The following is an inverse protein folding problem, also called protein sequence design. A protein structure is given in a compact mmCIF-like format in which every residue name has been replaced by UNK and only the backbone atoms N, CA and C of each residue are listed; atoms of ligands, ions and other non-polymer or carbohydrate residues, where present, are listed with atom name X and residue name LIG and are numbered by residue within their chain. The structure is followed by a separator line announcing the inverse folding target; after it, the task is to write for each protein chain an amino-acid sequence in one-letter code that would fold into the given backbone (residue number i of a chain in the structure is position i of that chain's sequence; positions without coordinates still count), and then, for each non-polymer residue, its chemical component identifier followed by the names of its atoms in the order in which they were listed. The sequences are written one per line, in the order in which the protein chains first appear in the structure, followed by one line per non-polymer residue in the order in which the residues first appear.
data_IF_353522737416
#
_entry.id   IF_353522737416
#
_cell.length_a   1.000
_cell.length_b   1.000
_cell.length_c   1.000
_cell.angle_alpha   90.00
_cell.angle_beta   90.00
_cell.angle_gamma   90.00
#
_symmetry.space_group_name_H-M   'P 1'
#
loop_
_entity.id
_entity.type
_entity.pdbx_description
1 polymer ?
#
# COMPACT_ATOMS: atom_id res chain seq x y z
N UNK A 1 -28.95 -8.18 49.76
CA UNK A 1 -27.68 -7.94 49.18
C UNK A 1 -27.59 -7.90 48.02
N UNK A 2 -28.11 -6.93 47.63
CA UNK A 2 -28.48 -6.68 46.08
C UNK A 2 -27.02 -5.77 45.34
N UNK A 3 -26.12 -6.97 44.65
CA UNK A 3 -25.49 -6.31 43.57
C UNK A 3 -26.01 -4.81 43.07
N UNK A 4 -25.94 -3.84 43.37
CA UNK A 4 -25.49 -2.84 42.58
C UNK A 4 -25.41 -2.81 41.01
N UNK A 5 -25.76 -3.37 40.29
CA UNK A 5 -25.26 -2.88 39.08
C UNK A 5 -24.49 -1.41 39.22
N UNK A 6 -23.15 -1.39 39.04
CA UNK A 6 -22.60 -0.21 39.12
C UNK A 6 -22.53 -0.13 37.88
N UNK A 7 -23.62 0.54 38.01
CA UNK A 7 -23.72 0.98 35.93
C UNK A 7 -22.10 1.78 35.43
N UNK A 8 -21.75 0.81 34.71
CA UNK A 8 -19.97 1.12 33.92
C UNK A 8 -20.34 2.29 33.55
N UNK A 9 -19.69 3.66 33.67
CA UNK A 9 -19.60 4.67 33.06
C UNK A 9 -18.83 4.73 31.70
N UNK A 10 -19.46 4.91 30.61
CA UNK A 10 -18.95 4.74 29.54
C UNK A 10 -17.86 6.16 29.33
N UNK A 11 -16.83 5.90 28.61
CA UNK A 11 -15.85 6.83 28.85
C UNK A 11 -15.77 6.86 27.44
N UNK A 12 -15.84 8.58 26.91
CA UNK A 12 -15.56 8.97 25.95
C UNK A 12 -14.70 10.09 25.41
N UNK A 13 -13.97 9.95 24.55
CA UNK A 13 -12.97 11.26 23.98
C UNK A 13 -13.41 12.45 23.72
N UNK A 14 -13.15 13.39 24.70
CA UNK A 14 -13.18 14.81 24.91
C UNK A 14 -13.20 15.37 23.26
N UNK A 15 -14.16 16.04 23.02
CA UNK A 15 -13.97 17.12 21.84
C UNK A 15 -13.97 18.26 21.91
N UNK A 16 -12.76 18.86 21.88
CA UNK A 16 -12.23 20.08 22.20
C UNK A 16 -12.35 21.27 20.44
N UNK A 17 -12.44 22.32 21.22
CA UNK A 17 -11.98 23.07 19.85
C UNK A 17 -11.54 22.94 19.30
N UNK A 18 -10.17 23.39 19.69
CA UNK A 18 -8.68 22.42 19.27
C UNK A 18 -9.50 21.51 18.16
N UNK A 19 -9.42 20.13 18.76
CA UNK A 19 -9.55 18.96 18.21
C UNK A 19 -10.37 19.51 16.62
N UNK A 20 -11.91 19.76 16.73
CA UNK A 20 -12.48 20.28 15.49
C UNK A 20 -11.82 21.28 14.61
N UNK A 21 -10.55 21.93 15.43
CA UNK A 21 -10.09 22.98 14.12
C UNK A 21 -9.28 22.04 13.44
N UNK A 22 -8.26 21.29 13.76
CA UNK A 22 -7.84 20.00 13.50
C UNK A 22 -8.15 19.28 12.34
N UNK A 23 -9.62 18.99 12.94
CA UNK A 23 -10.32 18.40 11.75
C UNK A 23 -11.06 18.95 10.76
N UNK A 24 -11.57 20.48 11.57
CA UNK A 24 -12.14 20.89 9.73
C UNK A 24 -11.07 21.47 9.05
N UNK A 25 -10.10 21.80 9.59
CA UNK A 25 -8.85 22.34 8.79
C UNK A 25 -8.29 21.23 7.66
N UNK A 26 -8.17 20.12 8.15
CA UNK A 26 -7.69 19.02 7.24
C UNK A 26 -8.67 19.04 6.64
N UNK A 27 -10.29 18.32 6.35
CA UNK A 27 -10.93 18.39 5.54
C UNK A 27 -11.26 19.44 4.78
N UNK A 28 -11.55 20.91 5.16
CA UNK A 28 -11.62 21.93 4.46
C UNK A 28 -10.85 22.37 3.40
N UNK A 29 -9.25 22.39 4.15
CA UNK A 29 -8.07 22.75 3.19
C UNK A 29 -7.69 21.66 1.97
N UNK A 30 -7.76 20.83 2.89
CA UNK A 30 -8.02 19.18 1.91
C UNK A 30 -8.54 18.93 0.57
N UNK A 31 -9.63 19.25 0.90
CA UNK A 31 -11.19 19.56 -0.18
C UNK A 31 -10.97 20.79 -0.92
N UNK A 32 -10.91 21.62 -0.47
CA UNK A 32 -10.59 23.06 -1.41
C UNK A 32 -9.41 22.59 -2.45
N UNK A 33 -8.04 22.22 -1.66
CA UNK A 33 -7.10 22.16 -2.85
C UNK A 33 -7.26 21.02 -3.99
N UNK A 34 -7.88 19.09 -3.64
CA UNK A 34 -8.61 18.81 -4.11
C UNK A 34 -9.43 19.66 -5.53
N UNK A 35 -10.64 20.05 -5.02
CA UNK A 35 -11.13 20.90 -5.97
C UNK A 35 -10.54 21.72 -6.71
N UNK A 36 -9.79 22.46 -6.49
CA UNK A 36 -8.73 23.68 -7.41
C UNK A 36 -7.74 22.97 -8.68
N UNK A 37 -7.43 21.88 -8.00
CA UNK A 37 -6.62 21.23 -8.48
C UNK A 37 -7.40 20.33 -10.03
N UNK A 38 -8.59 19.76 -9.72
CA UNK A 38 -9.55 19.80 -10.70
C UNK A 38 -9.72 20.98 -11.55
N UNK A 39 -10.52 21.97 -11.12
CA UNK A 39 -11.05 22.54 -12.04
C UNK A 39 -9.88 23.12 -13.31
N UNK A 40 -8.56 22.84 -12.97
CA UNK A 40 -7.56 23.06 -13.57
C UNK A 40 -7.24 24.69 -13.75
N UNK A 41 -7.38 25.33 -12.23
CA UNK A 41 -7.41 26.75 -11.90
C UNK A 41 -5.76 26.62 -11.55
N UNK A 42 -5.09 27.56 -11.74
CA UNK A 42 -3.90 27.84 -12.10
C UNK A 42 -2.89 26.69 -10.95
N UNK A 43 -2.01 26.38 -11.46
CA UNK A 43 -1.31 25.29 -10.59
C UNK A 43 -1.41 25.91 -8.77
N UNK A 44 -0.76 27.17 -9.03
CA UNK A 44 -0.44 28.08 -7.57
C UNK A 44 -1.44 28.10 -6.54
N UNK A 45 -2.53 28.33 -7.36
CA UNK A 45 -3.97 27.96 -5.83
C UNK A 45 -3.83 26.74 -5.37
N UNK A 46 -3.52 25.55 -5.79
CA UNK A 46 -3.33 24.21 -4.85
C UNK A 46 -2.48 24.51 -3.95
N UNK A 47 -1.15 25.40 -4.65
CA UNK A 47 0.31 25.15 -4.18
C UNK A 47 0.09 26.29 -3.06
N UNK A 48 -0.44 27.13 -2.89
CA UNK A 48 -1.24 28.44 -1.89
C UNK A 48 -1.79 27.28 -0.49
N UNK A 49 -3.22 26.70 -1.08
CA UNK A 49 -3.33 26.04 0.25
C UNK A 49 -2.80 25.11 1.15
N UNK A 50 -1.64 24.16 0.32
CA UNK A 50 -0.09 23.38 0.99
C UNK A 50 0.10 24.12 1.94
N UNK A 51 0.68 25.51 1.46
CA UNK A 51 1.35 26.39 2.25
C UNK A 51 0.74 27.16 3.61
N UNK A 52 -0.71 27.47 3.29
CA UNK A 52 -1.82 28.12 4.49
C UNK A 52 -1.77 26.37 5.32
N UNK A 53 -2.12 25.29 4.59
CA UNK A 53 -2.29 23.96 5.56
C UNK A 53 -1.30 23.64 6.61
N UNK A 54 0.25 23.75 5.97
CA UNK A 54 1.09 23.48 6.17
C UNK A 54 1.70 24.41 7.15
N UNK A 55 1.23 25.90 6.84
CA UNK A 55 1.80 26.46 8.14
C UNK A 55 0.67 26.73 9.74
N UNK A 56 -0.53 26.52 9.00
CA UNK A 56 -1.60 26.47 10.24
C UNK A 56 -1.54 24.87 11.16
N UNK A 57 -1.11 23.62 10.36
CA UNK A 57 -0.92 22.64 11.07
C UNK A 57 0.51 22.45 11.91
N UNK A 58 1.59 23.86 11.85
CA UNK A 58 2.85 23.68 12.38
C UNK A 58 2.27 25.03 13.89
N UNK A 59 1.26 25.26 13.32
CA UNK A 59 0.51 26.18 14.70
C UNK A 59 -0.04 25.54 15.92
N UNK A 60 -1.16 24.59 15.15
CA UNK A 60 -1.77 23.61 15.60
C UNK A 60 -0.87 22.67 16.57
N UNK A 61 0.62 22.02 15.98
CA UNK A 61 1.34 21.35 16.60
C UNK A 61 1.95 21.95 17.98
N UNK A 62 2.77 23.42 17.88
CA UNK A 62 2.81 23.92 18.33
C UNK A 62 2.15 24.19 20.29
N UNK A 63 0.99 24.18 20.05
CA UNK A 63 -0.34 24.83 21.03
C UNK A 63 -0.60 22.78 21.15
N UNK A 64 -0.09 21.75 20.81
CA UNK A 64 -0.94 20.50 20.66
C UNK A 64 -0.25 20.20 22.30
N UNK A 65 0.73 20.35 22.84
CA UNK A 65 0.88 20.42 24.46
C UNK A 65 0.29 20.18 25.28
N UNK A 66 -0.55 21.23 25.02
CA UNK A 66 -1.69 22.04 26.04
C UNK A 66 -2.86 20.80 25.68
N UNK A 67 -3.61 20.25 25.20
CA UNK A 67 -4.43 18.98 24.66
C UNK A 67 -3.94 18.12 25.28
N UNK A 68 -2.47 17.83 25.38
CA UNK A 68 -2.14 16.43 25.68
C UNK A 68 -1.91 16.48 27.55
N UNK A 69 -2.64 17.64 28.05
CA UNK A 69 -2.91 17.86 29.27
C UNK A 69 -1.63 18.61 30.11
N UNK A 70 -0.73 19.32 29.49
CA UNK A 70 -0.25 20.55 29.91
C UNK A 70 -1.28 21.70 30.49
N UNK A 71 -0.55 22.48 31.39
CA UNK A 71 -1.88 23.17 31.74
C UNK A 71 -1.89 24.33 30.89
N UNK A 72 -3.06 24.58 30.46
CA UNK A 72 -3.06 25.63 29.37
C UNK A 72 -2.98 27.13 29.74
N UNK A 73 -2.05 28.27 29.56
CA UNK A 73 -2.73 29.27 29.99
C UNK A 73 -4.10 30.13 29.48
N UNK A 74 -4.14 30.95 30.20
CA UNK A 74 -5.68 31.10 30.61
C UNK A 74 -6.40 32.12 29.28
N UNK A 75 -5.73 32.69 28.46
CA UNK A 75 -6.08 33.06 27.15
C UNK A 75 -6.37 31.86 26.39
N UNK A 76 -5.84 30.78 26.36
CA UNK A 76 -5.94 29.55 25.48
C UNK A 76 -6.89 28.51 26.15
N UNK A 77 -7.43 28.52 27.30
CA UNK A 77 -8.47 27.71 27.40
C UNK A 77 -9.43 27.35 27.21
N UNK A 78 -10.10 28.27 26.72
CA UNK A 78 -10.96 28.50 25.83
C UNK A 78 -11.29 27.58 24.58
N UNK A 79 -10.03 27.25 24.23
CA UNK A 79 -9.71 26.53 23.17
C UNK A 79 -9.74 24.84 23.08
N UNK A 80 -9.44 24.62 24.56
CA UNK A 80 -8.65 23.15 24.91
C UNK A 80 -9.38 22.78 26.16
N UNK A 81 -10.24 23.11 27.01
CA UNK A 81 -11.60 23.26 28.27
C UNK A 81 -12.27 22.66 28.19
N UNK A 82 -13.33 23.23 27.05
CA UNK A 82 -14.67 23.07 26.65
C UNK A 82 -14.61 21.84 26.04
N UNK A 83 -15.71 21.16 25.88
CA UNK A 83 -16.13 19.91 25.02
C UNK A 83 -17.04 20.85 24.56
N UNK A 84 -17.05 20.55 23.08
CA UNK A 84 -18.59 20.80 22.15
C UNK A 84 -19.12 19.92 22.57
N UNK A 85 -19.13 18.42 22.64
CA UNK A 85 -20.36 17.58 22.98
C UNK A 85 -21.54 18.75 23.89
N UNK A 86 -20.90 19.01 25.19
CA UNK A 86 -22.11 19.78 25.83
C UNK A 86 -23.17 20.41 25.37
N UNK A 87 -22.50 21.55 23.82
CA UNK A 87 -23.20 22.59 23.22
C UNK A 87 -24.17 21.49 22.51
N UNK A 88 -23.81 20.06 21.80
CA UNK A 88 -24.56 19.05 20.83
C UNK A 88 -25.50 18.72 22.28
N UNK A 89 -25.12 18.00 23.58
CA UNK A 89 -26.35 17.40 24.53
C UNK A 89 -27.38 18.98 24.72
N UNK A 90 -26.79 20.07 25.02
CA UNK A 90 -27.47 21.50 25.28
C UNK A 90 -28.69 21.54 24.61
N UNK A 91 -28.53 21.53 23.32
CA UNK A 91 -29.47 21.47 22.01
C UNK A 91 -30.21 19.80 21.88
N UNK A 92 -29.82 19.27 22.02
CA UNK A 92 -30.89 17.53 22.07
C UNK A 92 -31.66 17.82 23.34
N UNK A 93 -31.17 18.48 24.41
CA UNK A 93 -31.52 18.29 25.94
C UNK A 93 -33.14 19.02 25.48
N UNK A 94 -33.31 20.32 24.80
CA UNK A 94 -34.24 21.66 24.06
C UNK A 94 -34.82 20.64 23.37
N UNK A 95 -34.47 19.42 22.95
CA UNK A 95 -35.53 18.37 22.22
C UNK A 95 -35.68 17.06 23.15
N UNK A 96 -35.68 17.37 24.32
CA UNK A 96 -35.90 16.41 25.16
C UNK A 96 -35.55 14.77 25.11
N UNK A 97 -34.05 14.68 24.80
CA UNK A 97 -33.11 13.76 24.77
C UNK A 97 -32.11 14.11 25.66
N UNK A 98 -32.41 12.75 27.14
CA UNK A 98 -31.32 13.09 28.11
C UNK A 98 -29.65 13.12 27.69
N UNK A 99 -29.36 13.87 28.16
CA UNK A 99 -27.34 13.59 28.16
C UNK A 99 -27.11 12.47 28.75
N UNK A 100 -26.68 11.44 28.23
CA UNK A 100 -25.84 10.43 28.63
C UNK A 100 -24.91 10.65 30.03
N UNK A 101 -24.70 10.15 30.71
CA UNK A 101 -23.50 10.00 31.87
C UNK A 101 -22.45 9.36 31.30
N UNK A 102 -21.11 9.94 30.73
CA UNK A 102 -19.97 9.55 30.30
C UNK A 102 -18.73 10.60 31.27
N UNK A 103 -17.88 10.00 31.34
CA UNK A 103 -16.23 10.55 31.61
C UNK A 103 -15.66 10.74 30.48
N UNK A 104 -15.24 12.02 30.47
CA UNK A 104 -14.51 12.39 29.09
C UNK A 104 -12.97 13.10 29.04
N UNK A 105 -12.76 12.48 30.75
CA UNK A 105 -11.33 12.59 31.55
C UNK A 105 -10.21 11.83 30.70
N UNK A 106 -9.25 12.07 30.38
CA UNK A 106 -8.20 11.16 29.57
C UNK A 106 -7.30 10.94 30.62
N UNK A 107 -7.02 9.74 30.59
CA UNK A 107 -5.94 9.04 31.38
C UNK A 107 -4.43 9.37 31.31
N UNK A 108 -3.64 10.17 32.06
CA UNK A 108 -2.11 10.50 31.60
C UNK A 108 -1.05 9.58 31.30
N UNK A 109 -0.87 9.55 30.32
CA UNK A 109 0.47 8.48 30.39
C UNK A 109 1.35 8.11 31.58
N UNK A 110 1.86 7.19 31.76
CA UNK A 110 2.97 7.37 32.56
C UNK A 110 3.65 7.65 32.31
N UNK A 111 4.61 8.95 33.24
CA UNK A 111 5.68 9.44 32.71
C UNK A 111 6.94 8.71 32.58
N UNK A 112 6.43 8.02 33.29
CA UNK A 112 7.93 7.05 33.76
C UNK A 112 7.83 5.78 32.04
N UNK A 113 7.39 5.65 31.65
CA UNK A 113 7.86 4.56 30.10
C UNK A 113 8.31 5.71 29.21
N UNK A 114 9.88 4.97 29.72
CA UNK A 114 10.70 5.40 28.22
C UNK A 114 10.84 5.33 27.15
N UNK A 115 9.65 4.55 26.59
CA UNK A 115 9.82 4.15 25.50
C UNK A 115 8.20 4.05 24.69
N UNK A 116 7.98 5.23 23.32
CA UNK A 116 6.82 4.80 22.60
C UNK A 116 6.06 3.70 22.39
N UNK A 117 5.39 2.69 22.72
CA UNK A 117 5.04 1.38 22.16
C UNK A 117 4.61 1.49 20.68
N UNK A 118 4.91 0.00 20.27
CA UNK A 118 4.69 0.05 18.77
C UNK A 118 2.98 -0.74 18.93
N UNK A 119 2.62 -0.12 18.76
CA UNK A 119 0.84 -0.23 18.88
C UNK A 119 0.67 -0.42 17.55
N UNK A 120 -0.43 -1.86 17.64
CA UNK A 120 -1.02 -2.41 15.84
C UNK A 120 -1.49 -1.17 15.38
N UNK A 121 -2.40 0.48 16.15
CA UNK A 121 -2.98 1.17 15.28
C UNK A 121 -1.63 1.93 14.61
N UNK A 122 -0.79 2.43 15.51
CA UNK A 122 0.06 3.32 14.84
C UNK A 122 1.08 2.34 13.20
N UNK A 123 0.99 1.33 13.84
CA UNK A 123 1.32 0.12 12.63
C UNK A 123 0.24 0.79 11.41
N UNK A 124 -0.70 0.41 11.58
CA UNK A 124 -1.91 0.65 10.48
C UNK A 124 -1.36 2.14 10.18
N UNK A 125 -1.66 3.02 10.85
CA UNK A 125 -1.45 4.30 10.64
C UNK A 125 0.12 4.25 9.58
N UNK A 126 1.84 4.20 9.33
CA UNK A 126 2.35 4.29 9.46
C UNK A 126 2.54 3.36 7.66
N UNK A 127 1.70 2.22 8.03
CA UNK A 127 1.60 1.50 6.81
C UNK A 127 0.44 2.00 5.48
N UNK A 128 -0.28 2.70 5.67
CA UNK A 128 -1.73 3.28 5.54
C UNK A 128 -0.45 4.85 5.00
N UNK A 129 0.45 5.25 5.27
CA UNK A 129 0.76 6.61 4.42
C UNK A 129 1.52 6.30 3.76
N UNK A 130 2.63 4.59 4.13
CA UNK A 130 3.38 4.08 3.10
C UNK A 130 2.82 3.90 1.37
N UNK A 131 2.00 2.85 1.94
CA UNK A 131 1.09 2.68 0.48
C UNK A 131 0.28 3.56 -0.19
N UNK A 132 -0.01 4.72 0.44
CA UNK A 132 -0.93 5.52 -0.57
C UNK A 132 0.22 6.67 -1.05
N UNK A 133 1.36 7.13 -0.03
CA UNK A 133 2.56 7.28 -0.75
C UNK A 133 2.96 7.09 -1.50
N UNK A 134 3.51 5.72 -1.93
CA UNK A 134 3.53 4.59 -2.71
C UNK A 134 2.65 5.07 -4.44
N UNK A 135 1.42 4.89 -4.15
CA UNK A 135 0.46 4.72 -5.20
C UNK A 135 0.86 6.51 -5.43
N UNK A 136 0.32 7.47 -4.77
CA UNK A 136 0.46 8.20 -5.56
C UNK A 136 1.44 8.57 -5.85
N UNK A 137 3.02 8.46 -5.66
CA UNK A 137 3.88 8.56 -6.61
C UNK A 137 4.33 8.05 -8.24
N UNK A 138 3.93 6.68 -7.77
CA UNK A 138 3.70 5.63 -8.77
C UNK A 138 2.49 6.82 -9.96
N UNK A 139 1.74 6.79 -9.79
CA UNK A 139 0.04 7.67 -10.38
C UNK A 139 0.95 8.97 -10.75
N UNK A 140 2.21 9.90 -9.93
CA UNK A 140 2.89 10.37 -10.19
C UNK A 140 3.83 10.40 -11.73
N UNK A 141 4.63 9.77 -11.17
CA UNK A 141 5.18 9.07 -12.55
C UNK A 141 4.94 8.64 -13.76
N UNK A 142 3.50 7.94 -13.79
CA UNK A 142 2.66 7.69 -15.05
C UNK A 142 1.89 9.20 -15.47
N UNK A 143 1.75 10.36 -14.56
CA UNK A 143 1.43 11.86 -14.96
C UNK A 143 -0.14 11.45 -15.04
N UNK A 144 -0.75 10.88 -13.91
CA UNK A 144 -2.30 10.38 -13.90
C UNK A 144 -1.90 11.57 -13.21
N UNK A 145 -2.02 13.05 -12.90
CA UNK A 145 -2.23 14.15 -12.28
C UNK A 145 -3.29 13.85 -10.94
N UNK A 146 -4.27 13.45 -11.78
CA UNK A 146 -6.16 13.50 -11.21
C UNK A 146 -5.93 12.35 -10.32
N UNK A 147 -6.13 11.18 -10.62
CA UNK A 147 -4.92 9.92 -9.54
C UNK A 147 -4.53 10.31 -8.54
N UNK A 148 -3.28 10.92 -8.84
CA UNK A 148 -2.22 11.55 -7.73
C UNK A 148 -2.91 12.01 -7.18
N UNK A 149 -4.03 12.91 -7.66
CA UNK A 149 -4.93 14.03 -6.66
C UNK A 149 -5.91 13.66 -5.73
N UNK A 150 -6.63 12.75 -6.65
CA UNK A 150 -7.26 12.27 -5.43
C UNK A 150 -6.93 11.20 -4.25
N UNK A 151 -5.95 10.55 -4.67
CA UNK A 151 -5.16 9.36 -4.06
C UNK A 151 -4.46 10.55 -2.29
N UNK A 152 -3.69 11.62 -2.63
CA UNK A 152 -3.12 12.20 -1.96
C UNK A 152 -4.72 13.07 -1.87
N UNK A 153 -6.26 13.25 -1.55
CA UNK A 153 -7.31 13.66 -0.80
C UNK A 153 -7.50 12.88 -0.15
N UNK A 154 -7.91 11.29 -0.74
CA UNK A 154 -8.38 10.02 -0.10
C UNK A 154 -7.26 9.92 1.44
N UNK A 155 -6.60 9.94 0.92
CA UNK A 155 -5.19 9.71 2.56
C UNK A 155 -5.00 11.28 3.29
N UNK A 156 -5.25 12.13 2.45
CA UNK A 156 -4.74 13.46 3.52
C UNK A 156 -6.07 13.76 4.40
N UNK A 157 -7.48 13.58 3.62
CA UNK A 157 -8.52 14.21 4.45
C UNK A 157 -9.38 13.07 4.95
N UNK A 158 -9.90 12.14 4.12
CA UNK A 158 -10.15 10.65 4.41
C UNK A 158 -10.04 9.95 5.57
N UNK A 159 -8.45 9.30 5.15
CA UNK A 159 -8.14 8.28 6.10
C UNK A 159 -7.18 9.06 7.65
N UNK A 160 -6.66 10.38 7.26
CA UNK A 160 -5.94 10.65 7.87
C UNK A 160 -7.51 11.54 9.03
N UNK A 161 -8.78 11.85 8.70
CA UNK A 161 -9.27 12.28 9.85
C UNK A 161 -9.80 10.89 10.53
N UNK A 162 -10.00 9.94 9.72
CA UNK A 162 -10.60 8.42 10.27
C UNK A 162 -9.80 8.53 11.24
N UNK A 163 -8.24 8.51 10.56
CA UNK A 163 -7.06 7.55 12.14
C UNK A 163 -7.08 8.71 13.35
N UNK A 164 -7.35 10.43 13.09
CA UNK A 164 -7.31 10.85 13.52
C UNK A 164 -7.98 10.69 15.44
N UNK A 165 -9.77 10.73 14.44
CA UNK A 165 -10.69 10.22 15.71
C UNK A 165 -9.83 9.22 15.99
N UNK A 166 -9.69 8.16 15.09
CA UNK A 166 -9.51 6.88 16.66
C UNK A 166 -8.37 7.30 17.11
N UNK A 167 -7.39 7.90 17.17
CA UNK A 167 -5.97 8.32 17.88
C UNK A 167 -6.61 8.94 19.31
N UNK A 168 -8.56 9.40 19.47
CA UNK A 168 -8.45 9.93 20.44
C UNK A 168 -8.66 9.17 21.16
N UNK A 169 -9.30 8.16 20.70
CA UNK A 169 -9.43 6.77 21.91
C UNK A 169 -8.27 5.95 22.24
N UNK A 170 -6.56 6.50 21.73
CA UNK A 170 -5.24 5.93 22.11
C UNK A 170 -5.10 6.04 23.71
N UNK A 171 -5.74 7.41 23.90
CA UNK A 171 -5.25 8.16 25.86
C UNK A 171 -6.58 6.94 26.65
N UNK A 172 -7.70 6.16 26.04
CA UNK A 172 -8.26 5.65 26.94
C UNK A 172 -9.10 4.38 26.53
N UNK A 173 -7.56 3.53 26.24
CA UNK A 173 -8.08 1.96 25.34
C UNK A 173 -8.45 1.07 26.27
N UNK A 174 -8.79 1.10 27.23
CA UNK A 174 -9.42 0.42 29.01
C UNK A 174 -10.25 -0.80 28.14
N UNK A 175 -11.33 -0.13 27.63
CA UNK A 175 -12.87 -0.42 27.43
C UNK A 175 -13.01 -0.63 26.01
N UNK A 176 -12.82 -0.43 24.74
CA UNK A 176 -13.15 -0.70 23.68
C UNK A 176 -12.29 -1.72 22.85
N UNK A 177 -10.73 -1.61 23.17
CA UNK A 177 -10.13 -2.76 22.27
C UNK A 177 -8.08 -1.71 22.55
N UNK A 178 -8.17 -2.83 23.76
CA UNK A 178 -6.83 -2.42 24.73
C UNK A 178 -5.30 -2.95 23.93
N UNK A 179 -5.92 -4.63 23.11
CA UNK A 179 -4.94 -4.72 21.83
C UNK A 179 -4.59 -4.37 21.08
N UNK A 180 -5.32 -3.06 20.05
CA UNK A 180 -5.24 -2.26 18.91
C UNK A 180 -4.53 -1.09 19.64
N UNK A 181 -4.51 0.09 20.66
CA UNK A 181 -4.06 0.87 21.26
C UNK A 181 -3.33 0.86 22.37
N UNK A 182 -2.96 0.05 23.16
CA UNK A 182 -2.11 0.07 24.58
C UNK A 182 -1.18 -1.27 24.64
N UNK A 183 -1.38 -2.55 23.78
CA UNK A 183 -0.60 -3.73 23.83
C UNK A 183 1.02 -3.32 23.09
N UNK A 184 1.87 -3.04 23.59
CA UNK A 184 3.40 -3.29 23.12
C UNK A 184 3.66 -4.62 22.24
N UNK A 185 3.90 -4.11 21.01
CA UNK A 185 3.87 -5.08 19.72
C UNK A 185 5.45 -5.59 19.87
N UNK A 186 6.92 -4.94 20.50
CA UNK A 186 7.66 -4.92 20.38
C UNK A 186 7.95 -6.35 21.09
N UNK A 187 7.42 -6.71 22.05
CA UNK A 187 7.57 -8.50 22.72
C UNK A 187 6.79 -9.73 21.81
N UNK A 188 6.02 -9.05 21.13
CA UNK A 188 5.37 -9.93 20.17
C UNK A 188 6.27 -10.02 18.46
N UNK A 189 6.52 -8.48 18.39
CA UNK A 189 7.59 -8.47 16.81
C UNK A 189 8.74 -9.55 17.57
N UNK A 190 9.60 -9.43 18.67
CA UNK A 190 10.87 -9.28 18.39
C UNK A 190 10.98 -10.84 19.29
N UNK A 191 9.95 -11.65 20.41
CA UNK A 191 10.28 -12.35 21.05
C UNK A 191 9.05 -13.64 21.17
N UNK A 192 7.86 -13.65 20.44
CA UNK A 192 6.95 -14.03 20.92
C UNK A 192 5.85 -14.49 19.84
N UNK A 193 5.76 -14.59 18.86
CA UNK A 193 5.03 -15.13 17.48
C UNK A 193 5.75 -15.76 16.98
N UNK A 194 5.36 -17.07 16.68
CA UNK A 194 5.47 -18.18 15.90
C UNK A 194 4.04 -18.49 15.18
N UNK A 195 2.87 -18.22 15.75
CA UNK A 195 2.08 -18.82 15.14
C UNK A 195 0.65 -17.94 15.14
N UNK A 196 -0.09 -17.71 15.84
CA UNK A 196 -1.40 -17.54 15.43
C UNK A 196 -1.64 -15.83 14.79
N UNK A 197 -0.52 -14.89 15.23
CA UNK A 197 -0.51 -13.62 14.70
C UNK A 197 0.44 -13.48 13.58
N UNK A 198 1.17 -14.66 13.41
CA UNK A 198 1.70 -15.24 12.18
C UNK A 198 0.70 -15.34 10.87
N UNK A 199 -0.36 -16.49 11.18
CA UNK A 199 -1.34 -16.87 10.64
C UNK A 199 -2.31 -15.91 10.01
N UNK A 200 -2.32 -14.83 10.61
CA UNK A 200 -3.57 -13.93 10.62
C UNK A 200 -2.90 -12.99 9.94
N UNK A 201 -1.54 -12.44 9.95
CA UNK A 201 -0.58 -11.48 9.18
C UNK A 201 -0.90 -12.46 8.03
N UNK A 202 -0.39 -13.65 7.59
CA UNK A 202 -0.17 -13.89 6.11
C UNK A 202 -1.89 -14.14 5.54
N UNK A 203 -2.97 -14.36 6.17
CA UNK A 203 -4.26 -14.74 5.80
C UNK A 203 -4.31 -13.10 5.37
N UNK A 204 -4.54 -12.27 6.42
CA UNK A 204 -4.63 -10.85 5.91
C UNK A 204 -4.24 -10.45 5.16
N UNK A 205 -2.91 -10.66 4.82
CA UNK A 205 -1.78 -10.05 3.72
C UNK A 205 -1.86 -11.11 2.23
N UNK A 206 -2.91 -12.34 2.27
CA UNK A 206 -3.29 -12.93 1.26
C UNK A 206 -4.45 -12.40 0.69
N UNK A 207 -5.14 -12.23 1.76
CA UNK A 207 -6.87 -11.56 1.49
C UNK A 207 -6.50 -9.85 0.78
N UNK A 208 -5.85 -9.68 1.33
CA UNK A 208 -5.37 -7.93 0.77
C UNK A 208 -4.88 -8.12 -0.66
N UNK A 209 -4.18 -8.75 -0.61
CA UNK A 209 -3.20 -8.92 -2.14
C UNK A 209 -4.35 -9.73 -3.16
N UNK A 210 -5.14 -10.34 -2.71
CA UNK A 210 -6.53 -11.27 -3.29
C UNK A 210 -7.41 -10.05 -3.82
N UNK A 211 -7.84 -9.20 -2.91
CA UNK A 211 -8.65 -8.03 -2.73
C UNK A 211 -8.24 -7.06 -4.23
N UNK A 212 -6.88 -6.64 -3.64
CA UNK A 212 -5.92 -6.25 -5.28
C UNK A 212 -5.98 -6.52 -6.59
N UNK A 213 -6.12 -7.65 -6.32
CA UNK A 213 -6.04 -8.48 -7.42
C UNK A 213 -7.24 -8.54 -8.06
N UNK A 214 -8.31 -9.01 -7.75
CA UNK A 214 -9.46 -8.83 -7.90
C UNK A 214 -10.20 -6.99 -8.41
N UNK A 215 -9.37 -6.11 -7.95
CA UNK A 215 -10.20 -5.05 -7.64
C UNK A 215 -9.50 -4.39 -8.95
N UNK A 216 -8.27 -4.68 -9.67
CA UNK A 216 -7.53 -4.62 -10.58
C UNK A 216 -7.95 -5.08 -11.67
N UNK A 217 -8.71 -6.35 -11.38
CA UNK A 217 -8.93 -7.32 -12.46
C UNK A 217 -10.47 -6.58 -13.14
N UNK A 218 -11.49 -6.12 -11.99
CA UNK A 218 -12.18 -5.62 -12.22
C UNK A 218 -12.27 -4.07 -12.79
N UNK A 219 -11.53 -3.21 -12.62
CA UNK A 219 -11.37 -1.98 -12.98
C UNK A 219 -10.75 -1.76 -14.51
N UNK A 220 -9.60 -3.34 -15.15
CA UNK A 220 -9.57 -3.90 -16.56
C UNK A 220 -10.94 -4.24 -17.17
N UNK A 221 -11.38 -4.67 -16.35
CA UNK A 221 -12.59 -5.39 -17.02
C UNK A 221 -13.76 -4.00 -17.22
N UNK A 222 -13.78 -2.99 -16.44
CA UNK A 222 -14.65 -1.78 -16.59
C UNK A 222 -14.17 -0.92 -17.73
N UNK A 223 -12.82 -0.39 -17.88
CA UNK A 223 -11.63 0.11 -18.55
C UNK A 223 -12.10 -0.40 -20.21
N UNK A 224 -12.15 -1.45 -20.20
CA UNK A 224 -12.31 -2.38 -21.65
C UNK A 224 -13.89 -1.82 -22.23
N UNK A 225 -14.83 -1.83 -21.37
CA UNK A 225 -15.83 -1.71 -21.88
C UNK A 225 -16.44 -0.52 -21.79
N UNK A 226 -16.02 -0.17 -20.90
CA UNK A 226 -16.38 1.62 -21.38
C UNK A 226 -15.68 2.24 -22.87
N UNK A 227 -16.64 2.82 -23.36
CA UNK A 227 -16.01 3.30 -25.15
C UNK A 227 -15.56 5.02 -24.45
N UNK A 228 -16.12 5.67 -23.58
CA UNK A 228 -14.96 6.86 -22.88
C UNK A 228 -14.07 6.48 -22.87
N UNK A 229 -13.09 5.61 -22.46
CA UNK A 229 -12.00 5.08 -22.58
C UNK A 229 -10.91 4.78 -23.43
N UNK A 230 -12.39 4.24 -24.49
CA UNK A 230 -11.58 3.60 -25.78
C UNK A 230 -11.61 5.08 -26.68
N UNK A 231 -11.91 6.10 -26.48
CA UNK A 231 -11.94 7.39 -28.05
C UNK A 231 -12.09 8.95 -27.11
N UNK A 232 -10.81 9.17 -27.06
CA UNK A 232 -11.24 10.76 -27.65
C UNK A 232 -11.14 10.75 -28.70
N UNK A 233 -11.87 11.98 -29.33
CA UNK A 233 -12.03 11.82 -30.71
C UNK A 233 -10.95 13.10 -31.16
N UNK A 234 -10.17 12.38 -32.31
CA UNK A 234 -8.73 12.47 -32.37
C UNK A 234 -8.93 14.36 -33.36
N UNK A 235 -8.16 14.52 -33.11
CA UNK A 235 -8.14 16.43 -33.26
C UNK A 235 -7.96 16.47 -34.76
N UNK A 236 -8.87 17.33 -35.29
CA UNK A 236 -9.26 17.11 -36.90
C UNK A 236 -7.99 17.38 -38.12
N UNK A 237 -6.81 18.18 -37.02
CA UNK A 237 -5.51 18.67 -37.46
C UNK A 237 -4.70 17.52 -37.90
N UNK A 238 -4.94 16.31 -36.93
CA UNK A 238 -4.01 15.17 -36.77
C UNK A 238 -4.27 13.70 -36.46
N UNK A 239 -4.71 13.25 -37.55
CA UNK A 239 -5.95 12.14 -37.23
C UNK A 239 -5.37 10.96 -37.07
N UNK A 240 -4.11 10.79 -37.45
CA UNK A 240 -3.08 10.01 -37.65
C UNK A 240 -1.91 9.56 -36.31
N UNK A 241 -1.37 10.72 -35.64
CA UNK A 241 -1.08 11.10 -34.55
C UNK A 241 -2.07 10.40 -33.35
N UNK A 242 -2.87 11.66 -33.11
CA UNK A 242 -4.25 11.18 -32.12
C UNK A 242 -4.69 9.67 -32.08
N UNK A 243 -4.90 9.13 -33.13
CA UNK A 243 -5.26 7.82 -32.92
C UNK A 243 -4.05 7.02 -32.04
N UNK A 244 -2.87 6.87 -33.18
CA UNK A 244 -1.87 6.38 -32.81
C UNK A 244 -1.15 6.63 -31.01
N UNK A 245 -0.94 7.92 -30.39
CA UNK A 245 -1.21 8.08 -28.92
C UNK A 245 -1.96 7.48 -28.31
N UNK A 246 -3.21 7.64 -28.89
CA UNK A 246 -4.51 6.99 -27.76
C UNK A 246 -4.37 5.74 -27.62
N UNK A 247 -3.73 4.48 -29.17
CA UNK A 247 -3.64 3.49 -28.94
C UNK A 247 -2.27 2.83 -28.07
N UNK A 248 -1.56 3.73 -27.93
CA UNK A 248 0.14 3.48 -27.11
C UNK A 248 -0.26 3.67 -25.61
N UNK A 249 -0.95 4.93 -25.33
CA UNK A 249 -1.32 5.13 -24.20
C UNK A 249 -2.46 4.04 -23.75
N UNK A 250 -3.44 3.50 -24.22
CA UNK A 250 -4.34 2.21 -24.11
C UNK A 250 -3.63 1.17 -23.96
N UNK A 251 -2.45 0.40 -24.86
CA UNK A 251 -1.94 -0.87 -24.40
C UNK A 251 -0.48 -0.42 -23.24
N UNK A 252 -0.21 1.00 -22.98
CA UNK A 252 0.59 1.06 -21.80
C UNK A 252 -0.07 1.16 -20.46
N UNK A 253 -1.26 1.78 -20.76
CA UNK A 253 -2.08 1.45 -18.89
C UNK A 253 -2.34 0.39 -19.14
N UNK A 254 -3.10 -0.53 -20.25
CA UNK A 254 -2.99 -2.23 -20.03
C UNK A 254 -1.94 -2.99 -19.33
N UNK A 255 -1.10 -2.83 -19.70
CA UNK A 255 0.16 -3.31 -19.24
C UNK A 255 0.65 -2.87 -17.76
N UNK A 256 0.74 -1.79 -17.44
CA UNK A 256 0.52 -1.22 -16.10
C UNK A 256 -0.45 -2.00 -15.53
N UNK A 257 -1.78 -2.18 -15.93
CA UNK A 257 -2.74 -2.67 -15.31
C UNK A 257 -2.03 -4.30 -15.26
N UNK A 258 -1.61 -4.88 -15.96
CA UNK A 258 -1.17 -6.59 -15.69
C UNK A 258 -0.27 -6.04 -15.14
N UNK A 259 0.93 -5.65 -14.94
CA UNK A 259 2.13 -5.40 -14.42
C UNK A 259 1.43 -5.30 -12.40
N UNK A 260 0.26 -4.71 -11.85
CA UNK A 260 -0.29 -4.45 -10.94
C UNK A 260 -1.05 -5.58 -10.64
N UNK A 261 -1.62 -6.45 -11.25
CA UNK A 261 -2.05 -8.09 -10.94
C UNK A 261 -1.15 -9.05 -11.06
N UNK A 262 0.22 -8.57 -11.86
CA UNK A 262 1.31 -9.69 -11.34
C UNK A 262 1.94 -9.50 -10.01
N UNK A 263 2.22 -8.22 -9.91
CA UNK A 263 2.59 -7.85 -8.49
C UNK A 263 1.44 -8.33 -7.19
N UNK A 264 0.47 -8.57 -7.37
CA UNK A 264 -1.01 -9.13 -6.45
C UNK A 264 -0.71 -10.62 -6.19
N UNK A 265 -0.35 -11.40 -7.21
CA UNK A 265 -0.24 -12.84 -7.49
C UNK A 265 1.25 -13.10 -6.89
N UNK A 266 2.64 -12.37 -7.64
CA UNK A 266 3.63 -12.57 -6.50
C UNK A 266 3.46 -12.14 -4.88
N UNK A 267 2.89 -11.05 -4.55
CA UNK A 267 2.55 -11.16 -3.10
C UNK A 267 1.86 -11.92 -2.83
N UNK A 268 0.93 -13.15 -3.20
CA UNK A 268 0.47 -14.30 -2.74
C UNK A 268 1.33 -15.07 -2.90
N UNK A 269 2.16 -15.41 -3.84
CA UNK A 269 2.83 -17.07 -4.05
C UNK A 269 4.23 -16.83 -2.78
N UNK A 270 4.72 -15.51 -2.75
CA UNK A 270 5.66 -15.31 -1.43
C UNK A 270 4.77 -15.21 0.06
N UNK A 271 4.05 -14.69 0.42
CA UNK A 271 3.07 -15.04 1.55
C UNK A 271 2.96 -16.42 1.36
N UNK A 272 2.55 -17.29 0.31
CA UNK A 272 2.07 -18.67 0.73
C UNK A 272 3.24 -19.26 1.11
N UNK A 273 4.52 -18.83 0.56
CA UNK A 273 6.22 -19.37 0.43
C UNK A 273 6.40 -19.38 1.97
N UNK A 274 5.91 -18.08 2.30
CA UNK A 274 6.58 -18.01 3.83
C UNK A 274 5.73 -18.45 5.04
N UNK A 275 4.42 -18.43 5.00
CA UNK A 275 3.61 -19.49 5.38
C UNK A 275 3.92 -20.77 5.22
N UNK A 276 4.39 -21.77 4.55
CA UNK A 276 4.73 -22.82 4.21
C UNK A 276 5.96 -23.32 4.91
N UNK A 277 7.01 -22.30 4.75
CA UNK A 277 8.03 -22.23 5.57
C UNK A 277 7.80 -22.24 7.21
N UNK A 278 6.97 -21.40 7.72
CA UNK A 278 6.31 -21.24 8.80
C UNK A 278 5.69 -22.63 9.62
N UNK A 279 4.66 -23.23 8.71
CA UNK A 279 4.15 -24.25 8.98
C UNK A 279 5.18 -25.40 9.06
N UNK A 280 6.38 -25.70 7.96
CA UNK A 280 7.27 -26.74 8.12
C UNK A 280 7.84 -26.39 9.06
N UNK A 281 8.59 -25.53 9.63
CA UNK A 281 9.68 -25.71 10.97
C UNK A 281 8.67 -25.55 11.96
N UNK A 282 7.69 -25.34 12.22
CA UNK A 282 6.82 -26.06 13.47
C UNK A 282 6.59 -27.51 13.80
N UNK A 283 5.98 -27.47 12.38
CA UNK A 283 6.18 -29.23 12.52
C UNK A 283 7.33 -30.17 12.82
N UNK A 284 8.20 -29.38 12.90
CA UNK A 284 9.94 -30.10 13.51
C UNK A 284 9.70 -30.03 14.78
N UNK A 285 9.10 -28.84 15.31
CA UNK A 285 9.26 -28.35 16.72
C UNK A 285 8.16 -29.77 17.77
N UNK A 286 7.02 -29.38 16.71
CA UNK A 286 6.11 -30.62 17.21
C UNK A 286 6.31 -32.12 17.59
N UNK A 287 6.97 -32.24 16.57
CA UNK A 287 7.81 -34.55 16.21
C UNK A 287 9.05 -34.09 17.50
N UNK A 288 10.03 -33.13 17.69
CA UNK A 288 10.69 -32.93 18.77
C UNK A 288 10.37 -32.85 19.68
N UNK A 289 9.26 -32.53 20.34
CA UNK A 289 9.16 -32.16 21.44
C UNK A 289 7.94 -33.31 22.17
N UNK A 290 7.13 -34.25 20.70
CA UNK A 290 6.40 -35.72 20.99
C UNK A 290 7.54 -36.57 21.12
N UNK A 291 8.18 -36.50 20.92
CA UNK A 291 9.63 -37.78 20.59
C UNK A 291 9.89 -37.38 22.37
N UNK A 292 10.25 -36.66 22.87
CA UNK A 292 10.02 -35.66 24.78
C UNK A 292 9.32 -36.35 25.21
N UNK A 293 8.27 -36.17 25.14
CA UNK A 293 6.94 -36.30 25.78
C UNK A 293 6.50 -37.71 25.87
N UNK A 294 7.04 -38.31 24.70
CA UNK A 294 6.67 -40.09 24.48
C UNK A 294 8.01 -40.72 25.19
N UNK A 295 8.90 -40.51 24.99
CA UNK A 295 10.16 -41.10 25.83
C UNK A 295 9.99 -41.19 27.38
N UNK A 296 9.11 -40.47 28.34
CA UNK A 296 9.06 -40.05 29.47
C UNK A 296 7.97 -40.52 29.56
N UNK A 297 6.51 -40.54 29.05
CA UNK A 297 5.16 -40.97 29.57
C UNK A 297 5.16 -42.90 29.03
N UNK A 298 5.85 -43.11 28.05
CA UNK A 298 5.22 -44.45 27.34
C UNK A 298 7.19 -45.59 27.40
N UNK A 299 7.91 -45.94 28.54
CA UNK A 299 9.05 -46.80 28.26
C UNK A 299 8.63 -48.19 27.73
N UNK A 300 6.98 -48.40 27.82
CA UNK A 300 6.53 -50.07 27.51
C UNK A 300 5.92 -50.45 26.39
N UNK A 301 6.45 -49.36 25.02
CA UNK A 301 6.45 -49.49 23.63
C UNK A 301 7.64 -49.82 22.87
N UNK A 302 8.60 -49.89 23.89
CA UNK A 302 10.16 -50.07 23.44
C UNK A 302 10.47 -51.37 22.60
N UNK A 303 9.34 -52.00 21.87
CA UNK A 303 9.90 -53.27 21.20
C UNK A 303 9.64 -53.21 19.64
N UNK A 304 10.77 -52.76 19.26
CA UNK A 304 11.20 -52.98 17.51
C UNK A 304 9.81 -53.33 16.37
N UNK A 305 9.56 -52.17 16.67
CA UNK A 305 8.90 -51.87 15.25
C UNK A 305 9.37 -50.53 14.44
N UNK A 306 10.23 -51.27 13.16
CA UNK A 306 10.70 -50.27 11.94
C UNK A 306 9.92 -49.60 11.20
N UNK A 307 8.52 -49.87 11.49
CA UNK A 307 7.97 -49.08 10.51
C UNK A 307 7.27 -47.86 10.52
N UNK A 308 7.97 -46.90 11.67
CA UNK A 308 7.67 -45.92 11.77
C UNK A 308 9.28 -44.65 12.02
N UNK A 309 10.23 -45.27 10.88
CA UNK A 309 11.17 -44.13 10.40
C UNK A 309 10.02 -42.83 10.08
N UNK A 310 10.38 -41.67 10.30
CA UNK A 310 9.72 -40.41 10.34
C UNK A 310 10.23 -39.79 9.19
N UNK A 311 10.65 -40.91 7.74
CA UNK A 311 10.75 -39.58 6.70
C UNK A 311 10.49 -38.47 6.29
N UNK A 312 11.27 -37.98 7.05
CA UNK A 312 10.99 -35.80 7.18
C UNK A 312 10.38 -36.25 5.47
N UNK A 313 9.72 -34.74 4.85
CA UNK A 313 9.42 -34.27 3.70
C UNK A 313 10.56 -34.60 2.99
N UNK A 314 11.09 -35.58 2.11
CA UNK A 314 12.37 -35.82 1.90
C UNK A 314 13.03 -34.23 1.06
N UNK A 315 13.93 -33.63 1.44
CA UNK A 315 14.93 -32.88 1.32
C UNK A 315 14.95 -31.95 -0.37
N UNK A 316 14.10 -33.02 -0.76
CA UNK A 316 13.99 -33.32 -2.59
C UNK A 316 12.51 -32.08 -2.96
N UNK A 317 11.57 -32.31 -2.02
CA UNK A 317 10.56 -31.26 -1.95
C UNK A 317 10.57 -30.15 -1.51
N UNK A 318 11.68 -29.75 -0.31
CA UNK A 318 11.88 -28.38 -0.07
C UNK A 318 12.87 -28.00 -0.98
N UNK A 319 13.47 -28.28 -1.60
CA UNK A 319 14.47 -28.11 -2.62
C UNK A 319 13.81 -27.74 -3.85
N UNK A 320 12.65 -28.31 -4.08
CA UNK A 320 11.51 -28.27 -5.67
C UNK A 320 10.72 -27.01 -5.35
N UNK A 321 10.63 -26.65 -4.51
CA UNK A 321 10.01 -25.33 -3.44
C UNK A 321 10.55 -24.40 -3.43
N UNK A 322 11.86 -24.52 -3.23
CA UNK A 322 12.70 -23.35 -3.18
C UNK A 322 12.96 -23.21 -4.64
N UNK A 323 13.24 -23.78 -5.51
CA UNK A 323 13.81 -23.59 -7.16
C UNK A 323 12.76 -23.07 -7.84
N UNK A 324 10.76 -23.23 -7.33
CA UNK A 324 10.19 -23.07 -7.95
C UNK A 324 9.59 -21.37 -7.72
N UNK A 325 9.85 -21.58 -6.66
CA UNK A 325 9.82 -19.88 -6.10
C UNK A 325 10.80 -18.92 -6.76
N UNK A 326 12.35 -19.49 -6.56
CA UNK A 326 13.37 -18.52 -7.25
C UNK A 326 13.15 -18.18 -8.62
N UNK A 327 12.34 -19.41 -9.51
CA UNK A 327 11.70 -19.31 -10.76
C UNK A 327 10.63 -18.39 -11.09
N UNK A 328 9.61 -18.68 -9.92
CA UNK A 328 8.91 -17.30 -9.98
C UNK A 328 9.16 -15.94 -9.81
N UNK A 329 10.19 -15.95 -8.96
CA UNK A 329 10.56 -14.56 -8.54
C UNK A 329 11.13 -13.89 -10.06
N UNK A 330 12.26 -14.67 -10.37
CA UNK A 330 12.95 -14.62 -11.74
C UNK A 330 11.90 -14.48 -12.56
N UNK A 331 11.09 -14.81 -13.43
CA UNK A 331 10.34 -14.21 -14.36
C UNK A 331 9.66 -13.42 -13.65
N UNK A 332 9.20 -13.29 -12.64
CA UNK A 332 8.15 -11.51 -12.23
C UNK A 332 9.30 -11.25 -12.17
N UNK A 333 10.63 -10.50 -12.06
CA UNK A 333 11.50 -9.37 -12.19
C UNK A 333 11.53 -9.47 -13.92
N UNK A 334 11.84 -9.94 -14.68
CA UNK A 334 12.39 -10.23 -16.01
C UNK A 334 10.48 -9.63 -16.66
N UNK A 335 9.80 -9.67 -16.39
CA UNK A 335 8.33 -9.16 -16.55
C UNK A 335 8.13 -8.36 -16.45
N UNK A 336 8.56 -7.60 -15.37
CA UNK A 336 9.02 -6.16 -14.74
C UNK A 336 9.55 -5.48 -15.64
N UNK A 337 10.63 -6.04 -16.14
CA UNK A 337 12.02 -5.20 -16.42
C UNK A 337 11.31 -5.12 -17.59
N UNK A 338 11.02 -6.31 -18.31
CA UNK A 338 10.32 -6.43 -20.10
C UNK A 338 8.88 -5.39 -20.35
N UNK A 339 8.04 -5.35 -19.27
CA UNK A 339 7.28 -4.10 -19.12
C UNK A 339 7.97 -2.72 -19.37
N UNK A 340 9.08 -2.57 -18.70
CA UNK A 340 9.79 -1.42 -18.53
C UNK A 340 10.05 -0.93 -19.87
N UNK A 341 10.78 -1.79 -20.16
CA UNK A 341 11.58 -1.29 -21.75
C UNK A 341 10.40 -1.47 -22.63
N UNK A 342 9.46 -2.27 -22.81
CA UNK A 342 8.60 -2.50 -24.00
C UNK A 342 7.76 -0.61 -23.71
N UNK A 343 7.15 -0.24 -22.62
CA UNK A 343 6.77 0.96 -22.01
C UNK A 343 8.09 2.30 -22.90
N UNK A 344 9.34 2.09 -22.71
CA UNK A 344 9.70 3.23 -22.76
C UNK A 344 10.39 2.90 -25.14
N UNK A 345 10.16 1.98 -25.32
CA UNK A 345 10.13 1.52 -26.20
C UNK A 345 8.89 2.39 -27.23
N UNK A 346 7.79 2.07 -26.42
CA UNK A 346 6.44 2.67 -27.01
C UNK A 346 6.66 4.11 -26.71
N UNK A 347 6.72 4.69 -25.94
CA UNK A 347 7.04 5.54 -25.81
C UNK A 347 7.73 6.84 -26.98
N UNK A 348 8.82 6.00 -27.03
CA UNK A 348 10.34 6.66 -28.20
C UNK A 348 9.67 6.74 -29.32
N UNK A 349 8.75 5.41 -29.81
CA UNK A 349 8.17 5.52 -31.26
C UNK A 349 6.96 6.42 -31.53
N UNK A 350 6.58 6.66 -30.09
CA UNK A 350 4.99 7.77 -30.12
C UNK A 350 5.73 8.65 -30.60
N UNK A 351 6.90 9.61 -30.08
CA UNK A 351 7.78 10.67 -30.33
C UNK A 351 8.48 10.86 -31.74
N UNK A 352 8.89 9.64 -31.84
CA UNK A 352 8.85 9.64 -33.87
C UNK A 352 7.68 9.45 -34.72
N UNK A 353 6.99 9.11 -34.59
CA UNK A 353 5.55 9.45 -35.50
C UNK A 353 5.16 10.75 -35.38
N UNK A 354 5.00 11.44 -34.01
CA UNK A 354 4.83 12.72 -33.70
C UNK A 354 5.57 13.57 -34.76
N UNK A 355 7.28 13.45 -34.53
CA UNK A 355 8.07 14.26 -35.03
C UNK A 355 8.29 14.08 -36.42
N UNK A 356 7.93 12.74 -37.11
CA UNK A 356 7.76 12.73 -38.65
C UNK A 356 6.41 12.73 -39.04
N UNK A 357 5.35 13.57 -38.26
CA UNK A 357 4.00 13.96 -38.75
C UNK A 357 4.48 15.55 -38.92
N UNK A 358 5.59 16.19 -38.34
CA UNK A 358 5.65 17.23 -38.39
C UNK A 358 6.13 17.43 -38.86
N UNK A 359 7.18 16.90 -39.38
CA UNK A 359 7.68 16.94 -40.79
C UNK A 359 7.26 17.49 -41.80
N UNK A 360 6.19 16.40 -42.29
CA UNK A 360 5.45 16.82 -43.38
C UNK A 360 4.86 17.71 -43.85
N UNK A 361 4.31 18.26 -42.64
CA UNK A 361 4.11 20.55 -42.91
C UNK A 361 4.97 21.09 -42.78
N UNK A 362 6.29 20.79 -42.87
CA UNK A 362 7.62 21.46 -43.10
C UNK A 362 7.95 21.88 -44.66
N UNK A 363 7.34 23.10 -45.18
CA UNK A 363 8.20 23.52 -46.31
C UNK A 363 9.32 23.90 -46.48
N UNK A 364 10.15 23.87 -45.24
CA UNK A 364 11.27 24.43 -45.43
C UNK A 364 12.16 23.45 -45.25
N UNK A 365 13.26 23.39 -46.73
CA UNK A 365 14.37 21.72 -46.98
C UNK A 365 15.38 21.87 -45.80
N UNK A 366 15.94 23.17 -45.31
CA UNK A 366 16.99 23.19 -43.77
C UNK A 366 16.32 22.38 -43.00
N UNK A 367 15.17 22.81 -42.60
CA UNK A 367 14.87 22.21 -41.55
C UNK A 367 14.26 20.82 -41.38
N UNK A 368 13.64 20.35 -42.82
CA UNK A 368 13.50 19.07 -43.25
C UNK A 368 14.76 18.34 -43.09
N UNK A 369 15.80 18.53 -43.51
CA UNK A 369 17.31 17.70 -43.14
C UNK A 369 17.48 18.07 -41.79
N UNK A 370 17.39 18.89 -40.56
CA UNK A 370 17.71 18.37 -39.77
C UNK A 370 16.87 17.35 -38.74
N UNK A 371 15.69 17.49 -39.16
CA UNK A 371 14.52 16.75 -38.83
C UNK A 371 14.79 15.35 -38.73
N UNK A 372 15.13 15.13 -40.07
CA UNK A 372 15.47 13.80 -40.60
C UNK A 372 16.76 13.42 -40.29
N UNK A 373 17.50 13.85 -39.75
CA UNK A 373 19.21 13.50 -39.29
C UNK A 373 18.53 13.20 -37.57
N UNK A 374 17.93 13.90 -36.85
CA UNK A 374 17.44 13.23 -35.65
C UNK A 374 16.48 12.02 -35.76
N UNK A 375 15.63 12.05 -36.79
CA UNK A 375 14.82 10.72 -37.00
C UNK A 375 15.66 9.86 -37.03
N UNK A 376 17.00 9.53 -37.88
CA UNK A 376 17.44 8.26 -37.76
C UNK A 376 18.09 7.94 -36.76
N UNK A 377 18.60 9.09 -35.99
CA UNK A 377 18.93 8.76 -34.90
C UNK A 377 18.34 8.29 -33.41
N UNK A 378 17.55 8.79 -33.85
CA UNK A 378 16.16 8.14 -32.68
C UNK A 378 15.68 6.63 -32.73
N UNK A 379 15.52 6.26 -34.70
CA UNK A 379 15.54 5.42 -34.94
C UNK A 379 16.27 4.45 -34.68
N UNK A 380 17.62 4.75 -34.51
CA UNK A 380 18.31 3.64 -34.46
C UNK A 380 18.60 3.36 -32.63
N UNK A 381 18.13 4.26 -31.64
CA UNK A 381 18.05 3.97 -30.96
C UNK A 381 16.52 3.24 -29.98
N UNK A 382 15.33 3.46 -30.82
CA UNK A 382 14.26 2.50 -31.36
C UNK A 382 14.76 1.24 -31.18
N UNK A 383 15.58 0.99 -32.63
CA UNK A 383 15.93 -0.77 -32.71
C UNK A 383 17.23 -1.42 -31.86
N UNK A 384 17.64 -0.16 -30.93
CA UNK A 384 18.77 -1.27 -29.98
C UNK A 384 17.88 -1.53 -29.09
N UNK A 385 16.66 -0.45 -28.67
CA UNK A 385 15.19 -1.02 -27.48
C UNK A 385 15.10 -2.21 -28.00
N UNK A 386 14.58 -2.50 -28.88
CA UNK A 386 14.07 -3.69 -29.77
C UNK A 386 15.07 -5.29 -29.42
N UNK A 387 16.06 -4.52 -29.45
CA UNK A 387 17.16 -5.83 -29.66
C UNK A 387 17.62 -6.08 -28.47
N UNK A 388 17.30 -5.02 -27.19
CA UNK A 388 17.21 -5.47 -25.76
C UNK A 388 16.33 -6.24 -25.60
N UNK A 389 14.68 -5.45 -25.03
CA UNK A 389 13.63 -6.32 -25.37
C UNK A 389 13.45 -7.95 -25.74
N UNK A 390 13.88 -7.99 -27.27
CA UNK A 390 14.53 -9.81 -27.38
C UNK A 390 15.01 -10.20 -26.78
N UNK A 391 16.21 -10.04 -26.52
CA UNK A 391 17.26 -10.42 -25.79
C UNK A 391 16.83 -10.84 -24.21
N UNK A 392 16.19 -9.47 -23.26
CA UNK A 392 15.17 -9.92 -22.41
C UNK A 392 14.08 -11.12 -22.50
N UNK A 393 13.58 -11.04 -23.57
CA UNK A 393 12.81 -12.48 -23.54
C UNK A 393 13.42 -13.66 -23.96
N UNK A 394 14.55 -14.00 -24.76
CA UNK A 394 14.73 -14.77 -24.37
C UNK A 394 15.71 -14.85 -23.32
N UNK A 395 15.97 -14.29 -22.63
CA UNK A 395 17.06 -14.13 -20.79
C UNK A 395 15.35 -15.29 -20.47
N UNK A 396 14.22 -14.91 -20.27
CA UNK A 396 12.94 -15.05 -19.27
C UNK A 396 12.87 -16.78 -19.90
N UNK A 397 13.12 -17.02 -21.32
CA UNK A 397 12.77 -18.10 -22.03
C UNK A 397 13.58 -19.35 -21.40
N UNK A 398 15.22 -19.20 -21.37
CA UNK A 398 15.90 -19.84 -21.22
C UNK A 398 16.58 -20.87 -19.94
N UNK A 399 15.62 -20.24 -18.61
CA UNK A 399 15.95 -21.10 -17.43
C UNK A 399 14.47 -22.13 -17.55
N UNK A 400 13.76 -22.02 -18.70
CA UNK A 400 12.54 -23.18 -18.57
C UNK A 400 12.91 -23.83 -19.49
N UNK A 401 14.61 -24.13 -20.29
CA UNK A 401 14.75 -25.58 -21.24
C UNK A 401 15.52 -26.07 -20.04
N UNK A 402 16.45 -25.29 -19.24
CA UNK A 402 17.73 -26.07 -18.27
C UNK A 402 16.55 -26.62 -17.56
N UNK A 403 15.51 -26.30 -17.31
CA UNK A 403 14.52 -26.75 -16.01
C UNK A 403 13.70 -28.21 -16.82
N UNK A 404 13.71 -28.54 -18.39
CA UNK A 404 13.27 -29.76 -18.48
C UNK A 404 14.54 -30.65 -18.61
N UNK A 405 15.75 -30.46 -18.88
CA UNK A 405 17.21 -31.24 -18.58
C UNK A 405 17.01 -31.57 -17.23
N UNK A 406 17.06 -33.22 -16.36
CA UNK A 406 17.04 -33.70 -15.36
C UNK A 406 18.06 -33.17 -14.39
N UNK A 407 19.03 -32.57 -14.84
CA UNK A 407 19.93 -32.00 -13.92
C UNK A 407 20.27 -30.63 -13.19
N UNK A 408 19.78 -30.94 -11.71
CA UNK A 408 19.56 -29.42 -11.17
C UNK A 408 20.95 -28.77 -10.80
N UNK A 409 22.23 -29.16 -10.91
CA UNK A 409 23.39 -28.74 -10.98
C UNK A 409 23.52 -26.88 -11.97
N UNK A 410 23.16 -27.64 -13.28
CA UNK A 410 22.80 -26.60 -14.58
C UNK A 410 22.41 -25.32 -14.27
N UNK A 411 20.85 -26.03 -13.69
CA UNK A 411 19.70 -24.67 -13.56
C UNK A 411 20.24 -23.66 -12.08
N UNK A 412 20.91 -23.98 -11.22
CA UNK A 412 21.37 -23.05 -10.30
C UNK A 412 22.51 -22.29 -10.84
N UNK A 413 23.67 -22.66 -12.06
CA UNK A 413 24.18 -21.70 -12.69
C UNK A 413 23.97 -20.75 -13.81
N UNK A 414 22.43 -21.23 -14.40
CA UNK A 414 22.15 -20.56 -15.05
C UNK A 414 21.10 -19.12 -14.54
N UNK A 415 20.81 -19.60 -13.94
CA UNK A 415 19.85 -18.42 -13.10
C UNK A 415 21.17 -17.22 -11.95
N UNK A 416 22.15 -17.47 -12.14
CA UNK A 416 23.10 -16.33 -12.10
C UNK A 416 24.01 -15.67 -12.79
N UNK A 417 24.16 -16.36 -13.80
CA UNK A 417 24.62 -15.78 -15.13
C UNK A 417 23.41 -15.16 -15.73
N UNK A 418 22.23 -15.29 -15.93
CA UNK A 418 20.93 -14.92 -16.51
C UNK A 418 21.04 -13.65 -15.94
#
# INVERSE_FOLDING_TARGET
MSDSEEDEILWHPKVTPYRLMVLSTTIGLGTAKAISAQKGSAQYVSTTFEWIGGTFFLILFVVNPYDSGAPSPRYLSWLFEPDCMDVIWFLLAKLSIPCPDYQSQELIPDPYSNHLPITTYRVLVCSSVTAFGIAKAAFGYLGLSTAATWTDWMLGVVATSIFYCLSLYESSSEDLCPSFFSEDRRQNVYSRVPAVSIGTLYTAGIALAVMWTISWKRFVGQAWRDSTFAYTEPDTYHPIIGKAFNMALKYFLFEMMMLCIAVGVICILLLLRLLAISLLSRAGIFYAARGRISGILLPLFSEHDPFFSPDFPSNRYIRRLKTFVHFCVHIAVHVCIFTGCLTISFLVTGVIAFVLDTLQNVDNLFFLAILTFLGMYVGVIVFVIWICDFLLLISMIMPLYFYLDDDPTQFHSSLIFS
#
